data_IF_366703157525
#
_entry.id   IF_366703157525
#
_cell.length_a   1.000
_cell.length_b   1.000
_cell.length_c   1.000
_cell.angle_alpha   90.00
_cell.angle_beta   90.00
_cell.angle_gamma   90.00
#
_symmetry.space_group_name_H-M   'P 1'
#
loop_
_entity.id
_entity.type
_entity.pdbx_description
1 polymer ?
#
# COMPACT_ATOMS: atom_id res chain seq x y z
N UNK A 1 -16.49 80.75 44.99
CA UNK A 1 -16.74 78.95 45.07
C UNK A 1 -17.03 79.04 43.26
N UNK A 2 -15.72 78.40 43.07
CA UNK A 2 -16.03 77.65 41.94
C UNK A 2 -15.60 76.40 41.61
N UNK A 3 -16.54 75.71 40.69
CA UNK A 3 -16.99 74.21 40.63
C UNK A 3 -16.19 73.64 39.11
N UNK A 4 -14.99 72.69 39.49
CA UNK A 4 -14.15 72.22 38.48
C UNK A 4 -14.87 71.19 38.28
N UNK A 5 -15.09 71.17 37.10
CA UNK A 5 -15.94 69.70 36.27
C UNK A 5 -14.58 69.09 35.89
N UNK A 6 -14.60 67.79 35.81
CA UNK A 6 -13.72 66.77 35.54
C UNK A 6 -13.91 65.82 34.53
N UNK A 7 -13.39 66.39 33.51
CA UNK A 7 -13.61 65.59 31.89
C UNK A 7 -12.55 64.03 32.09
N UNK A 8 -13.51 63.08 32.05
CA UNK A 8 -12.62 61.06 31.73
C UNK A 8 -13.02 61.68 31.18
N UNK A 9 -11.91 61.08 30.33
CA UNK A 9 -11.94 60.82 28.97
C UNK A 9 -11.94 59.28 28.73
N UNK A 10 -12.78 58.44 28.13
CA UNK A 10 -12.80 56.99 27.99
C UNK A 10 -11.95 56.31 26.52
N UNK A 11 -11.03 56.07 26.87
CA UNK A 11 -10.86 55.74 25.52
C UNK A 11 -10.71 54.20 25.59
N UNK A 12 -11.26 53.95 24.22
CA UNK A 12 -11.73 53.06 23.83
C UNK A 12 -10.37 52.03 23.00
N UNK A 13 -10.12 51.15 23.57
CA UNK A 13 -8.97 50.35 22.82
C UNK A 13 -10.14 49.23 22.12
N UNK A 14 -10.12 49.63 20.97
CA UNK A 14 -10.20 48.33 19.98
C UNK A 14 -9.43 47.38 19.16
N UNK A 15 -9.35 46.21 20.32
CA UNK A 15 -8.95 44.89 19.86
C UNK A 15 -9.36 44.14 19.11
N UNK A 16 -8.78 44.42 17.67
CA UNK A 16 -9.47 43.83 16.69
C UNK A 16 -8.87 42.24 16.34
N UNK A 17 -9.34 41.17 17.20
CA UNK A 17 -8.71 39.66 17.10
C UNK A 17 -9.21 39.52 15.21
N UNK A 18 -8.25 39.95 14.78
CA UNK A 18 -8.09 38.90 13.65
C UNK A 18 -7.90 37.40 13.47
N UNK A 19 -8.82 36.67 13.33
CA UNK A 19 -9.23 35.17 13.23
C UNK A 19 -8.32 35.25 11.77
N UNK A 20 -7.09 34.78 11.17
CA UNK A 20 -6.33 34.18 10.50
C UNK A 20 -6.83 32.79 10.71
N UNK A 21 -7.75 32.07 9.84
CA UNK A 21 -8.07 30.91 9.60
C UNK A 21 -6.75 29.94 8.78
N UNK A 22 -5.87 29.66 9.91
CA UNK A 22 -4.66 29.09 8.92
C UNK A 22 -5.16 27.41 9.03
N UNK A 23 -5.27 27.06 8.08
CA UNK A 23 -5.27 25.58 7.18
C UNK A 23 -3.85 25.32 8.02
N UNK A 24 -4.73 24.28 9.26
CA UNK A 24 -3.38 23.39 9.86
C UNK A 24 -2.89 22.52 8.68
N UNK A 25 -1.46 22.76 8.28
CA UNK A 25 -0.84 22.14 7.76
C UNK A 25 -0.36 20.63 8.85
N UNK A 26 -0.71 19.55 8.48
CA UNK A 26 -0.30 18.78 9.51
C UNK A 26 1.15 18.68 9.50
N UNK A 27 2.43 18.78 10.31
CA UNK A 27 3.44 18.69 10.25
C UNK A 27 3.81 17.99 9.84
N UNK A 28 4.91 18.37 8.48
CA UNK A 28 5.41 17.02 7.57
C UNK A 28 5.75 16.05 8.07
N UNK A 29 6.92 16.39 9.26
CA UNK A 29 7.48 15.22 9.96
C UNK A 29 6.29 14.18 10.52
N UNK A 30 5.18 14.07 10.42
CA UNK A 30 4.03 12.79 10.54
C UNK A 30 4.16 12.27 9.81
N UNK A 31 3.65 12.80 8.01
CA UNK A 31 4.09 12.18 7.34
C UNK A 31 4.76 11.34 6.88
N UNK A 32 6.33 11.81 7.29
CA UNK A 32 7.42 11.32 6.83
C UNK A 32 8.06 10.16 7.54
N UNK A 33 7.40 9.99 8.72
CA UNK A 33 7.57 9.09 9.69
C UNK A 33 6.46 7.80 9.51
N UNK A 34 5.76 8.16 9.32
CA UNK A 34 4.61 6.88 8.78
C UNK A 34 4.81 6.49 7.51
N UNK A 35 5.63 7.00 6.47
CA UNK A 35 5.93 6.27 5.50
C UNK A 35 7.34 5.57 5.65
N UNK A 36 8.15 6.07 6.51
CA UNK A 36 9.45 5.25 7.05
C UNK A 36 8.94 4.11 7.42
N UNK A 37 7.64 3.83 8.74
CA UNK A 37 7.22 2.76 9.35
C UNK A 37 6.89 2.00 8.37
N UNK A 38 6.19 2.47 7.07
CA UNK A 38 5.51 1.92 5.79
C UNK A 38 7.07 1.19 5.16
N UNK A 39 7.52 1.89 4.80
CA UNK A 39 8.32 1.19 4.09
C UNK A 39 9.19 0.31 4.53
N UNK A 40 9.67 0.12 6.21
CA UNK A 40 10.14 -0.52 6.96
C UNK A 40 9.56 -2.15 7.27
N UNK A 41 7.78 -1.75 6.93
CA UNK A 41 7.27 -3.07 7.38
C UNK A 41 7.16 -3.78 5.87
N UNK A 42 7.28 -2.99 4.51
CA UNK A 42 7.44 -3.61 3.31
C UNK A 42 8.51 -4.07 2.95
N UNK A 43 10.03 -4.02 3.43
CA UNK A 43 10.83 -5.25 3.36
C UNK A 43 11.07 -6.02 4.17
N UNK A 44 10.35 -5.72 5.43
CA UNK A 44 10.17 -6.98 6.18
C UNK A 44 9.44 -7.80 5.78
N UNK A 45 8.24 -7.72 5.09
CA UNK A 45 6.97 -8.31 4.35
C UNK A 45 8.34 -9.46 2.96
N UNK A 46 8.83 -8.48 2.56
CA UNK A 46 9.66 -9.19 1.15
C UNK A 46 10.53 -9.95 1.85
N UNK A 47 11.40 -9.71 3.07
CA UNK A 47 12.46 -11.00 3.67
C UNK A 47 11.62 -11.82 3.87
N UNK A 48 10.43 -11.76 4.94
CA UNK A 48 9.43 -13.18 5.00
C UNK A 48 9.57 -14.13 3.48
N UNK A 49 8.60 -13.24 2.46
CA UNK A 49 8.46 -14.25 1.73
C UNK A 49 9.78 -14.45 0.75
N UNK A 50 10.58 -13.78 0.94
CA UNK A 50 11.73 -14.31 -0.02
C UNK A 50 12.52 -15.44 0.96
N UNK A 51 12.35 -15.53 2.13
CA UNK A 51 12.70 -16.68 3.18
C UNK A 51 12.05 -17.79 3.38
N UNK A 52 10.80 -17.94 2.81
CA UNK A 52 9.28 -18.65 3.11
C UNK A 52 9.32 -18.88 4.51
N UNK A 53 9.30 -17.52 5.17
CA UNK A 53 8.98 -17.48 6.62
C UNK A 53 7.41 -16.90 6.52
N UNK A 54 6.28 -17.83 6.05
CA UNK A 54 5.01 -18.13 6.45
C UNK A 54 4.63 -17.44 7.63
N UNK A 55 5.29 -18.05 9.04
CA UNK A 55 4.89 -17.83 10.03
C UNK A 55 4.98 -16.49 10.48
N UNK A 56 6.18 -16.22 10.55
CA UNK A 56 6.34 -14.41 10.71
C UNK A 56 5.67 -13.24 9.83
N UNK A 57 5.26 -13.50 8.13
CA UNK A 57 4.54 -13.21 7.50
C UNK A 57 3.29 -12.93 7.71
N UNK A 58 2.65 -14.41 8.53
CA UNK A 58 0.91 -13.84 9.24
C UNK A 58 1.19 -12.93 10.07
N UNK A 59 2.14 -12.82 11.04
CA UNK A 59 1.71 -11.59 12.17
C UNK A 59 2.01 -9.95 11.88
N UNK A 60 1.97 -10.14 10.33
CA UNK A 60 1.67 -8.67 9.71
C UNK A 60 0.83 -8.85 9.34
N UNK A 61 -0.29 -9.72 8.41
CA UNK A 61 -1.31 -9.84 7.54
C UNK A 61 -2.36 -9.48 8.68
N UNK A 62 -3.52 -8.91 7.75
CA UNK A 62 -4.51 -8.02 8.42
C UNK A 62 -5.02 -9.22 9.41
N UNK A 63 -5.61 -9.09 10.58
CA UNK A 63 -6.28 -10.20 11.51
C UNK A 63 -7.34 -10.44 10.72
N UNK A 64 -8.20 -9.70 10.71
CA UNK A 64 -9.69 -9.87 10.45
C UNK A 64 -10.22 -9.93 8.90
N UNK A 65 -9.46 -8.99 7.66
CA UNK A 65 -9.89 -9.13 6.53
C UNK A 65 -8.59 -9.94 5.70
N UNK A 66 -7.12 -10.49 6.52
CA UNK A 66 -6.52 -11.18 5.92
C UNK A 66 -5.48 -10.13 4.81
N UNK A 67 -5.06 -11.14 3.92
CA UNK A 67 -4.45 -10.55 2.25
C UNK A 67 -5.08 -11.00 1.11
N UNK A 68 -4.86 -9.86 0.35
CA UNK A 68 -5.49 -10.35 -1.21
C UNK A 68 -4.29 -10.68 -1.99
N UNK A 69 -4.18 -11.61 -2.81
CA UNK A 69 -3.20 -11.74 -3.95
C UNK A 69 -3.98 -11.42 -5.46
N UNK A 70 -3.37 -10.61 -6.12
CA UNK A 70 -3.22 -10.49 -7.35
C UNK A 70 -2.42 -10.64 -8.74
N UNK A 71 -2.57 -10.94 -9.62
CA UNK A 71 -1.63 -11.43 -10.47
C UNK A 71 -1.28 -10.21 -11.61
N UNK A 72 -2.38 -9.57 -11.51
CA UNK A 72 -2.51 -7.85 -12.29
C UNK A 72 -2.73 -6.81 -11.48
N UNK A 73 -2.47 -5.46 -11.93
CA UNK A 73 -3.15 -4.34 -10.92
C UNK A 73 -4.63 -4.00 -11.11
N UNK A 74 -5.38 -5.00 -11.80
CA UNK A 74 -6.80 -5.29 -11.03
C UNK A 74 -6.88 -5.78 -10.25
N UNK A 75 -7.59 -5.39 -8.96
CA UNK A 75 -8.31 -6.62 -7.66
C UNK A 75 -9.47 -6.80 -8.15
N UNK A 76 -9.79 -7.88 -8.12
CA UNK A 76 -11.00 -8.59 -7.88
C UNK A 76 -11.82 -9.62 -7.32
N UNK A 77 -12.44 -9.12 -5.95
CA UNK A 77 -12.44 -9.71 -4.87
C UNK A 77 -13.35 -11.13 -4.95
N UNK A 78 -14.11 -11.04 -5.90
CA UNK A 78 -14.64 -12.45 -6.54
C UNK A 78 -13.79 -13.69 -7.20
N UNK A 79 -12.70 -13.07 -7.78
CA UNK A 79 -12.08 -13.99 -8.19
C UNK A 79 -10.54 -14.61 -7.73
N UNK A 80 -9.96 -13.08 -6.92
CA UNK A 80 -8.61 -13.31 -6.62
C UNK A 80 -8.16 -13.90 -5.21
N UNK A 81 -7.83 -15.05 -4.85
CA UNK A 81 -7.39 -15.18 -3.36
C UNK A 81 -7.35 -14.62 -2.45
N UNK A 82 -8.02 -14.78 -1.56
CA UNK A 82 -7.84 -14.63 -0.04
C UNK A 82 -7.49 -15.31 0.98
N UNK A 83 -6.27 -14.87 1.82
CA UNK A 83 -5.91 -16.05 2.92
C UNK A 83 -6.18 -15.13 4.36
N UNK A 84 -6.55 -16.37 5.31
CA UNK A 84 -6.40 -15.29 6.62
C UNK A 84 -4.88 -15.33 7.34
N UNK A 85 -4.89 -15.12 8.50
CA UNK A 85 -3.61 -14.91 8.96
C UNK A 85 -3.24 -16.41 9.19
N UNK A 86 -3.80 -17.73 9.60
CA UNK A 86 -3.75 -19.16 9.93
C UNK A 86 -3.50 -19.49 8.46
N UNK A 87 -4.28 -19.57 7.63
CA UNK A 87 -3.45 -20.12 6.08
C UNK A 87 -2.50 -19.17 5.41
N UNK A 88 -2.35 -17.68 5.97
CA UNK A 88 -0.82 -17.80 5.43
C UNK A 88 0.53 -18.54 6.40
N UNK A 89 0.32 -18.60 7.62
CA UNK A 89 1.18 -19.35 8.52
C UNK A 89 1.17 -20.49 7.93
N UNK A 90 0.43 -21.59 7.13
CA UNK A 90 0.38 -22.78 6.66
C UNK A 90 0.35 -23.03 5.04
N UNK A 91 1.38 -21.73 4.75
CA UNK A 91 1.09 -21.38 2.92
C UNK A 91 2.70 -22.55 2.26
N UNK A 92 3.69 -22.78 3.44
CA UNK A 92 4.86 -23.19 3.06
C UNK A 92 5.04 -24.69 2.76
N UNK A 93 3.76 -25.52 3.34
CA UNK A 93 3.28 -26.77 3.30
C UNK A 93 1.73 -27.24 2.18
N UNK A 94 1.32 -25.71 1.78
CA UNK A 94 0.24 -26.26 1.35
C UNK A 94 0.26 -26.40 -0.36
N UNK A 95 -0.56 -27.44 -0.63
CA UNK A 95 -0.22 -28.16 -2.18
C UNK A 95 -1.30 -28.22 -2.93
N UNK A 96 -2.34 -26.89 -2.34
CA UNK A 96 -3.56 -27.62 -2.76
C UNK A 96 -3.63 -26.34 -3.76
N UNK A 97 -4.05 -26.96 -5.49
CA UNK A 97 -4.20 -26.08 -6.01
C UNK A 97 -5.40 -24.73 -6.36
N UNK A 98 -4.76 -23.42 -6.01
CA UNK A 98 -5.84 -22.52 -5.87
C UNK A 98 -6.36 -21.77 -7.51
N UNK A 99 -7.35 -21.31 -7.92
CA UNK A 99 -7.58 -20.41 -8.95
C UNK A 99 -7.51 -19.04 -8.37
N UNK A 100 -6.01 -18.36 -9.12
CA UNK A 100 -5.90 -17.53 -8.52
C UNK A 100 -6.47 -16.02 -9.44
N UNK A 101 -7.42 -16.34 -10.60
CA UNK A 101 -8.13 -15.49 -11.26
C UNK A 101 -7.66 -15.88 -12.98
N UNK A 102 -7.90 -15.15 -13.61
CA UNK A 102 -7.36 -15.76 -14.94
C UNK A 102 -6.07 -14.69 -15.89
N UNK A 103 -5.62 -15.14 -16.97
CA UNK A 103 -4.47 -14.78 -17.33
C UNK A 103 -5.41 -13.54 -18.59
N UNK A 104 -4.47 -12.47 -18.33
CA UNK A 104 -4.93 -11.46 -19.68
C UNK A 104 -4.80 -12.08 -20.47
N UNK A 105 -5.29 -11.69 -21.84
CA UNK A 105 -5.38 -11.85 -23.24
C UNK A 105 -5.76 -13.26 -23.37
N UNK A 106 -5.73 -14.27 -22.76
CA UNK A 106 -6.60 -15.71 -23.08
C UNK A 106 -7.83 -16.03 -22.40
N UNK A 107 -7.62 -15.09 -20.91
CA UNK A 107 -8.69 -15.48 -20.20
C UNK A 107 -9.09 -16.86 -19.73
N UNK A 108 -7.68 -17.66 -19.86
CA UNK A 108 -7.75 -18.99 -19.25
C UNK A 108 -7.31 -19.00 -17.20
N UNK A 109 -8.50 -19.49 -16.27
CA UNK A 109 -7.61 -19.79 -15.51
C UNK A 109 -6.42 -20.12 -14.48
N UNK A 110 -6.06 -18.84 -14.20
CA UNK A 110 -4.62 -19.28 -12.98
C UNK A 110 -4.53 -20.21 -12.15
N UNK A 111 -4.16 -21.66 -12.64
CA UNK A 111 -4.21 -22.77 -11.77
C UNK A 111 -2.91 -22.84 -11.01
N UNK A 112 -2.77 -22.63 -10.22
CA UNK A 112 -1.60 -22.70 -9.67
C UNK A 112 -1.33 -23.44 -7.52
N UNK A 113 -0.22 -23.67 -7.21
CA UNK A 113 0.18 -23.73 -5.89
C UNK A 113 0.20 -22.50 -5.45
N UNK A 114 0.27 -22.85 -4.05
CA UNK A 114 0.78 -21.13 -3.09
C UNK A 114 2.43 -21.68 -3.75
N UNK A 115 3.01 -22.21 -3.28
CA UNK A 115 4.55 -22.07 -4.15
C UNK A 115 4.55 -21.61 -5.67
N UNK A 116 4.07 -22.56 -6.49
CA UNK A 116 4.09 -21.95 -8.14
C UNK A 116 3.72 -20.46 -8.24
N UNK A 117 2.63 -19.90 -7.12
CA UNK A 117 2.26 -18.66 -7.61
C UNK A 117 2.55 -17.41 -7.16
N UNK A 118 3.85 -18.28 -5.62
CA UNK A 118 4.95 -16.87 -5.23
C UNK A 118 6.01 -16.66 -6.41
N UNK A 119 6.82 -17.88 -6.82
CA UNK A 119 7.04 -17.79 -7.58
C UNK A 119 7.10 -17.54 -9.44
N UNK A 120 6.02 -17.26 -9.63
CA UNK A 120 5.64 -16.51 -11.03
C UNK A 120 4.90 -15.21 -10.37
N UNK A 121 4.05 -14.67 -9.32
CA UNK A 121 3.62 -13.35 -9.47
C UNK A 121 3.89 -12.54 -7.94
N UNK A 122 4.86 -13.32 -7.22
CA UNK A 122 5.37 -12.84 -5.88
C UNK A 122 7.10 -13.21 -6.14
N UNK A 123 8.17 -12.68 -6.84
CA UNK A 123 9.52 -12.85 -7.02
C UNK A 123 10.05 -12.14 -5.79
N UNK A 124 9.61 -11.93 -4.17
CA UNK A 124 10.29 -11.45 -3.78
C UNK A 124 11.91 -11.06 -3.09
N UNK A 125 12.60 -12.05 -4.09
CA UNK A 125 13.92 -11.91 -3.77
C UNK A 125 14.30 -11.43 -5.10
N UNK A 126 13.76 -10.86 -6.23
CA UNK A 126 14.29 -9.99 -7.31
C UNK A 126 13.65 -8.59 -6.80
N UNK A 127 12.86 -8.15 -6.48
CA UNK A 127 11.42 -6.96 -6.07
C UNK A 127 12.35 -6.11 -4.74
N UNK A 128 12.75 -6.84 -3.56
CA UNK A 128 13.50 -6.53 -2.74
C UNK A 128 14.64 -5.90 -2.83
N UNK A 129 14.95 -5.83 -3.88
CA UNK A 129 16.30 -4.21 -4.71
C UNK A 129 15.84 -3.67 -5.90
N UNK A 130 14.66 -3.91 -5.90
CA UNK A 130 14.33 -2.76 -6.76
C UNK A 130 14.80 -1.18 -6.98
N UNK A 131 15.05 -1.12 -7.99
CA UNK A 131 15.56 0.28 -8.36
C UNK A 131 14.96 1.58 -7.87
N UNK A 132 13.40 1.10 -8.06
CA UNK A 132 12.53 2.47 -7.78
C UNK A 132 11.36 2.11 -6.51
N UNK A 133 11.57 2.88 -5.83
CA UNK A 133 10.17 2.58 -5.05
C UNK A 133 8.96 3.60 -5.29
N UNK A 134 7.73 3.35 -4.92
CA UNK A 134 6.46 4.46 -5.05
C UNK A 134 6.06 4.14 -3.83
N UNK A 135 6.17 5.72 -3.08
CA UNK A 135 5.27 5.60 -1.65
C UNK A 135 3.79 6.71 -1.85
N UNK A 136 3.00 5.46 -1.74
CA UNK A 136 1.26 5.88 -1.67
C UNK A 136 1.17 6.45 -3.46
N UNK A 137 1.85 5.86 -4.39
CA UNK A 137 2.08 6.08 -5.35
C UNK A 137 2.25 5.28 -6.78
N UNK A 138 1.54 4.56 -7.84
CA UNK A 138 2.21 3.72 -8.84
C UNK A 138 2.79 4.49 -9.52
N UNK A 139 4.13 3.40 -9.41
CA UNK A 139 5.17 4.02 -10.41
C UNK A 139 4.88 4.15 -11.65
N UNK A 140 4.39 2.58 -12.12
CA UNK A 140 4.04 2.58 -13.77
C UNK A 140 2.79 2.50 -13.89
N UNK A 141 2.01 2.90 -14.84
CA UNK A 141 0.33 1.60 -14.94
C UNK A 141 1.08 0.87 -16.51
N UNK A 142 0.35 0.42 -16.46
CA UNK A 142 0.12 -0.61 -17.82
C UNK A 142 -1.43 -0.33 -18.58
N UNK A 143 -1.85 -1.81 -19.05
CA UNK A 143 -3.29 -1.49 -20.00
C UNK A 143 -4.24 -2.21 -19.22
N UNK A 144 -3.92 -2.66 -17.41
CA UNK A 144 -5.17 -3.20 -16.66
C UNK A 144 -5.43 -1.83 -15.77
N UNK A 145 -6.61 -1.81 -15.23
CA UNK A 145 -7.24 -0.56 -14.33
C UNK A 145 -6.25 -1.03 -13.17
N UNK A 146 -5.93 0.52 -12.79
CA UNK A 146 -5.40 0.34 -10.94
C UNK A 146 -6.31 0.47 -10.22
N UNK A 147 -6.75 -0.57 -9.26
CA UNK A 147 -8.14 -0.33 -8.45
C UNK A 147 -7.93 -0.42 -7.33
N UNK A 148 -6.63 -0.43 -6.44
CA UNK A 148 -6.14 -0.81 -5.43
C UNK A 148 -7.25 0.17 -4.56
N UNK A 149 -6.74 1.58 -4.38
CA UNK A 149 -7.80 2.73 -3.72
C UNK A 149 -9.21 2.29 -3.48
N UNK A 150 -9.52 1.84 -5.22
CA UNK A 150 -10.93 1.92 -4.73
C UNK A 150 -11.90 0.93 -4.41
N UNK A 151 -10.65 -0.33 -4.29
CA UNK A 151 -11.26 -1.90 -3.49
C UNK A 151 -10.72 -1.61 -1.50
N UNK A 152 -9.57 -0.89 -1.49
CA UNK A 152 -9.33 -0.66 0.07
C UNK A 152 -9.28 1.03 -0.03
N UNK A 153 -10.32 1.89 0.16
CA UNK A 153 -10.51 3.33 0.20
C UNK A 153 -9.10 3.81 1.30
N UNK A 154 -8.85 2.92 2.46
CA UNK A 154 -7.98 3.34 3.25
C UNK A 154 -6.16 3.23 3.58
N UNK A 155 -6.34 2.12 1.89
CA UNK A 155 -4.45 1.28 1.59
C UNK A 155 -3.89 2.55 1.47
N UNK A 156 -2.66 2.30 2.35
CA UNK A 156 -1.74 2.98 1.91
C UNK A 156 -0.23 1.75 1.23
N UNK A 157 0.24 2.06 0.52
CA UNK A 157 1.07 1.29 -0.48
C UNK A 157 2.68 1.53 -0.66
N UNK A 158 3.66 0.18 -0.94
CA UNK A 158 4.56 0.39 -1.44
C UNK A 158 4.53 -0.21 -2.69
N UNK A 159 5.06 0.37 -3.91
CA UNK A 159 5.23 -0.04 -4.95
C UNK A 159 6.86 -0.20 -5.38
N UNK A 160 7.56 -1.35 -5.32
CA UNK A 160 8.65 -2.34 -5.85
C UNK A 160 8.48 -1.60 -7.02
N UNK A 161 9.61 -1.33 -8.02
CA UNK A 161 9.24 -1.12 -9.66
C UNK A 161 10.38 -1.54 -10.42
N UNK A 162 10.63 -2.68 -10.79
CA UNK A 162 11.71 -2.95 -11.97
C UNK A 162 11.62 -2.37 -13.21
N UNK A 163 11.99 -0.99 -13.63
CA UNK A 163 11.84 -0.39 -14.77
C UNK A 163 12.47 -1.66 -15.90
N UNK A 164 11.96 -2.00 -17.20
CA UNK A 164 12.44 -2.59 -18.42
C UNK A 164 13.66 -2.62 -18.38
N UNK A 165 14.43 -3.10 -19.47
CA UNK A 165 16.03 -2.88 -20.29
C UNK A 165 16.47 -1.50 -20.80
N UNK A 166 17.27 -1.51 -20.78
CA UNK A 166 17.61 -0.13 -22.43
C UNK A 166 17.30 0.04 -23.61
N UNK A 167 17.56 -1.43 -23.82
CA UNK A 167 17.18 -2.08 -24.84
C UNK A 167 15.88 -2.23 -25.92
N UNK A 168 14.77 -2.48 -24.63
CA UNK A 168 13.74 -3.51 -24.34
C UNK A 168 12.40 -2.76 -24.91
N UNK A 169 11.58 -3.38 -25.22
CA UNK A 169 9.74 -2.39 -25.38
C UNK A 169 9.60 -2.08 -24.36
N UNK A 170 8.76 -0.55 -24.30
CA UNK A 170 8.43 -0.18 -23.34
C UNK A 170 7.30 -1.04 -22.02
N UNK A 171 7.17 -2.16 -22.86
CA UNK A 171 6.49 -3.61 -22.26
C UNK A 171 7.26 -4.03 -20.97
N UNK A 172 8.46 -4.26 -21.09
CA UNK A 172 8.97 -5.41 -20.06
C UNK A 172 9.17 -4.83 -18.61
N UNK A 173 8.75 -3.81 -17.88
CA UNK A 173 8.72 -3.17 -16.36
C UNK A 173 7.61 -4.35 -15.66
N UNK A 174 7.98 -4.58 -14.62
CA UNK A 174 6.89 -5.10 -13.56
C UNK A 174 7.06 -4.60 -12.07
N UNK A 175 6.17 -4.53 -11.56
CA UNK A 175 6.06 -3.91 -10.20
C UNK A 175 5.34 -5.27 -9.15
N UNK A 176 5.41 -5.03 -7.64
CA UNK A 176 5.03 -5.29 -6.85
C UNK A 176 5.11 -4.71 -5.97
N UNK A 177 3.42 -4.38 -5.60
CA UNK A 177 2.69 -3.77 -4.59
C UNK A 177 2.23 -3.97 -3.64
N UNK A 178 2.88 -3.38 -2.37
CA UNK A 178 2.40 -4.04 -1.38
C UNK A 178 1.53 -2.89 -0.84
N UNK A 179 0.11 -3.31 -0.29
CA UNK A 179 -1.23 -2.39 0.49
C UNK A 179 -0.88 -2.94 1.83
N UNK A 180 -1.04 -2.33 2.61
CA UNK A 180 -1.29 -1.89 3.89
C UNK A 180 -2.58 -1.12 4.68
N UNK A 181 -3.31 -1.66 5.74
CA UNK A 181 -4.64 -0.73 6.31
C UNK A 181 -4.09 -0.55 7.64
N UNK A 182 -4.58 0.04 8.50
CA UNK A 182 -4.24 0.47 9.82
C UNK A 182 -5.07 -0.65 10.45
N UNK A 183 -4.71 -1.64 11.52
CA UNK A 183 -5.78 -1.93 12.53
C UNK A 183 -4.94 -2.13 13.49
N UNK A 184 -5.90 -1.71 14.79
CA UNK A 184 -5.82 -1.25 16.23
C UNK A 184 -4.30 -0.29 15.97
N UNK A 185 -3.99 0.96 15.21
CA UNK A 185 -2.86 1.42 15.29
C UNK A 185 -1.77 0.96 15.02
N UNK A 186 -1.82 0.05 13.84
CA UNK A 186 -0.44 -0.65 13.30
C UNK A 186 -0.90 -0.77 12.01
N UNK A 187 -0.27 -0.82 10.90
CA UNK A 187 0.01 -1.34 9.33
C UNK A 187 -0.18 -2.68 9.34
N UNK A 188 -0.96 -2.96 8.81
CA UNK A 188 -1.06 -4.52 8.71
C UNK A 188 -1.41 -4.83 6.90
N UNK A 189 -0.95 -5.83 6.43
CA UNK A 189 -0.50 -6.22 5.21
C UNK A 189 -2.15 -6.88 4.90
N UNK A 190 -2.71 -5.95 3.77
CA UNK A 190 -3.67 -6.78 3.28
C UNK A 190 -4.05 -6.83 1.79
N UNK A 191 -2.88 -6.58 0.88
CA UNK A 191 -2.97 -6.95 -0.47
C UNK A 191 -1.59 -7.17 -0.91
N UNK A 192 -1.44 -8.08 -1.71
CA UNK A 192 -0.57 -8.21 -2.62
C UNK A 192 -0.54 -8.41 -3.89
N UNK A 193 0.11 -7.01 -5.09
CA UNK A 193 -0.35 -6.84 -6.32
C UNK A 193 1.06 -7.29 -7.23
N UNK A 194 0.72 -8.15 -8.21
CA UNK A 194 1.73 -7.83 -9.27
C UNK A 194 1.16 -7.00 -10.38
N UNK A 195 2.34 -6.30 -10.92
CA UNK A 195 1.76 -5.32 -12.16
C UNK A 195 3.05 -5.36 -13.30
N UNK A 196 2.80 -5.90 -14.62
CA UNK A 196 3.23 -5.26 -15.42
C UNK A 196 2.42 -5.41 -16.80
N UNK A 197 3.32 -4.97 -18.13
CA UNK A 197 2.02 -4.54 -18.93
C UNK A 197 1.46 -6.27 -19.45
N UNK A 198 0.64 -6.37 -20.12
CA UNK A 198 -0.10 -7.23 -20.45
C UNK A 198 -0.82 -7.16 -22.18
N UNK A 199 -0.52 -8.09 -23.09
CA UNK A 199 -1.07 -7.85 -23.78
C UNK A 199 -2.29 -8.58 -24.10
#
# INVERSE_FOLDING_TARGET
MSAGILIASVIYALTGVMFFGGAQRQPVAAEDHENADMTTLAYMVMGYIKDDDFLSLSQVVHPEDGVVFSAYATINLSTNQRFSTEEIAALDTDQHVYMWGVYNGSGEPIMLTPAEYFEKFVPAAEYINAPVLGINRVVRSGNALENMIDVFPNVKFVDFHIPGGETSEESDWSSLRLGFEEYDGRLRLIAIVYSSWTV
#
